data_IF_559824924593
#
_entry.id   IF_559824924593
#
_cell.length_a   1.000
_cell.length_b   1.000
_cell.length_c   1.000
_cell.angle_alpha   90.00
_cell.angle_beta   90.00
_cell.angle_gamma   90.00
#
_symmetry.space_group_name_H-M   'P 1'
#
loop_
_entity.id
_entity.type
_entity.pdbx_description
1 polymer ?
#
# COMPACT_ATOMS: atom_id res chain seq x y z
N UNK A 1 4.15 -2.18 23.84
CA UNK A 1 2.47 -1.75 23.36
C UNK A 1 1.41 -2.03 24.55
N UNK A 2 0.36 -1.12 24.78
CA UNK A 2 -0.48 -1.46 25.82
C UNK A 2 -1.23 -2.71 25.69
N UNK A 3 -2.00 -3.08 26.99
CA UNK A 3 -2.18 -4.18 26.81
C UNK A 3 -3.64 -4.10 26.28
N UNK A 4 -4.31 -5.08 25.67
CA UNK A 4 -5.31 -4.96 24.85
C UNK A 4 -6.54 -4.44 25.67
N UNK A 5 -6.41 -4.73 27.11
CA UNK A 5 -8.03 -3.94 28.09
C UNK A 5 -7.51 -2.92 28.00
N UNK A 6 -6.70 -2.09 27.46
CA UNK A 6 -6.35 -0.62 27.40
C UNK A 6 -6.44 -0.24 25.61
N UNK A 7 -6.82 -0.80 25.06
CA UNK A 7 -7.17 -0.08 23.73
C UNK A 7 -8.51 -0.92 23.55
N UNK A 8 -9.50 0.49 22.57
CA UNK A 8 -10.98 0.37 22.15
C UNK A 8 -10.63 0.57 20.95
N UNK A 9 -11.74 0.08 19.85
CA UNK A 9 -11.43 -0.32 18.46
C UNK A 9 -12.74 0.34 17.90
N UNK A 10 -13.32 1.09 17.43
CA UNK A 10 -15.00 1.65 16.86
C UNK A 10 -14.65 1.60 15.25
N UNK A 11 -15.85 1.33 14.98
CA UNK A 11 -16.18 1.27 13.62
C UNK A 11 -16.73 2.97 13.53
N UNK A 12 -15.80 3.28 12.42
CA UNK A 12 -16.50 5.02 12.15
C UNK A 12 -17.40 4.78 11.43
N UNK A 13 -18.61 6.09 11.57
CA UNK A 13 -19.97 6.01 11.23
C UNK A 13 -20.14 6.16 9.85
N UNK A 14 -19.41 6.57 9.18
CA UNK A 14 -18.90 6.73 7.48
C UNK A 14 -19.20 5.10 7.02
N UNK A 15 -18.39 3.86 7.71
CA UNK A 15 -18.36 3.20 7.34
C UNK A 15 -19.60 1.97 7.93
N UNK A 16 -19.98 2.44 9.32
CA UNK A 16 -21.32 1.73 9.41
C UNK A 16 -23.06 1.67 7.49
N UNK A 17 -23.10 3.12 7.23
CA UNK A 17 -23.44 3.36 6.33
C UNK A 17 -23.56 2.57 5.15
N UNK A 18 -22.04 2.75 4.94
CA UNK A 18 -21.33 1.84 3.66
C UNK A 18 -21.36 0.41 3.68
N UNK A 19 -21.11 -0.40 4.60
CA UNK A 19 -20.64 -1.85 4.79
C UNK A 19 -22.06 -2.41 5.68
N UNK A 20 -22.64 -1.54 6.52
CA UNK A 20 -23.85 -1.76 7.08
C UNK A 20 -25.74 -1.91 6.91
N UNK A 21 -25.33 -0.92 5.58
CA UNK A 21 -26.88 -0.45 5.98
C UNK A 21 -27.76 -2.01 5.39
N UNK A 22 -27.58 -2.97 4.95
CA UNK A 22 -27.97 -3.65 4.03
C UNK A 22 -27.76 -5.61 4.97
N UNK A 23 -27.52 -5.21 5.98
CA UNK A 23 -27.18 -6.13 6.52
C UNK A 23 -28.34 -7.36 6.79
N UNK A 24 -29.52 -6.33 7.28
CA UNK A 24 -30.40 -7.23 7.80
C UNK A 24 -30.99 -8.46 6.38
N UNK A 25 -30.45 -7.92 5.13
CA UNK A 25 -30.38 -8.75 3.75
C UNK A 25 -29.69 -9.70 3.37
N UNK A 26 -28.57 -9.68 4.21
CA UNK A 26 -28.03 -11.05 3.90
C UNK A 26 -27.97 -12.07 4.74
N UNK A 27 -27.46 -13.10 4.19
CA UNK A 27 -27.64 -14.77 4.92
C UNK A 27 -26.73 -14.65 6.11
N UNK A 28 -27.14 -15.40 7.51
CA UNK A 28 -26.41 -15.49 8.41
C UNK A 28 -26.11 -16.72 8.73
N UNK A 29 -24.88 -17.66 9.24
CA UNK A 29 -24.43 -18.58 9.34
C UNK A 29 -23.92 -18.68 10.60
N UNK A 30 -23.74 -20.29 11.74
CA UNK A 30 -23.21 -19.61 13.11
C UNK A 30 -21.93 -20.13 12.44
N UNK A 31 -21.11 -19.80 13.13
CA UNK A 31 -19.47 -19.80 13.39
C UNK A 31 -19.39 -21.19 14.17
N UNK A 32 -17.73 -21.53 14.00
CA UNK A 32 -17.13 -22.77 15.05
C UNK A 32 -17.60 -22.15 16.58
N UNK A 33 -17.48 -21.03 16.89
CA UNK A 33 -17.70 -20.92 18.13
C UNK A 33 -19.54 -20.63 18.42
N UNK A 34 -19.59 -20.85 17.91
CA UNK A 34 -21.68 -20.78 18.19
C UNK A 34 -22.21 -19.27 17.90
N UNK A 35 -21.85 -18.41 17.67
CA UNK A 35 -21.99 -16.70 17.12
C UNK A 35 -22.64 -16.86 15.85
N UNK A 36 -23.38 -16.26 15.69
CA UNK A 36 -24.61 -15.78 13.79
C UNK A 36 -23.38 -14.54 13.55
N UNK A 37 -22.99 -14.90 12.63
CA UNK A 37 -22.38 -13.88 12.02
C UNK A 37 -22.88 -13.75 10.15
N UNK A 38 -22.79 -12.59 9.18
CA UNK A 38 -22.97 -12.45 8.05
C UNK A 38 -22.36 -12.97 7.05
N UNK A 39 -22.48 -13.84 6.27
CA UNK A 39 -21.67 -14.56 5.42
C UNK A 39 -20.64 -13.74 4.61
N UNK A 40 -21.23 -12.55 4.35
CA UNK A 40 -20.21 -11.17 3.40
C UNK A 40 -20.82 -9.83 4.16
N UNK A 41 -19.96 -8.80 3.89
CA UNK A 41 -21.12 -7.49 4.35
C UNK A 41 -21.24 -7.05 2.97
N UNK A 42 -22.66 -6.37 3.37
CA UNK A 42 -23.21 -6.06 1.78
C UNK A 42 -23.19 -4.60 1.64
N UNK A 43 -21.86 -4.23 0.98
CA UNK A 43 -21.44 -3.32 0.85
C UNK A 43 -21.52 -2.44 -0.23
N UNK A 44 -22.39 -1.56 -0.55
CA UNK A 44 -22.65 -1.03 -1.67
C UNK A 44 -21.25 -0.38 -2.28
N UNK A 45 -20.12 -0.50 -1.88
CA UNK A 45 -18.90 -0.33 -2.38
C UNK A 45 -17.63 -1.22 -2.38
N UNK A 46 -16.70 -1.85 -3.37
CA UNK A 46 -16.03 -2.65 -3.39
C UNK A 46 -14.71 -2.20 -1.81
N UNK A 47 -15.22 -2.31 -1.19
CA UNK A 47 -14.12 -1.95 0.28
C UNK A 47 -13.02 -1.96 0.26
N UNK A 48 -12.57 -3.11 -0.69
CA UNK A 48 -11.02 -3.63 -0.60
C UNK A 48 -10.17 -2.77 -1.24
N UNK A 49 -11.05 -2.17 -2.26
CA UNK A 49 -10.58 -1.32 -2.99
C UNK A 49 -10.07 0.13 -2.59
N UNK A 50 -10.76 0.58 -2.09
CA UNK A 50 -10.61 1.77 -0.78
C UNK A 50 -9.69 1.83 0.17
N UNK A 51 -9.14 2.63 0.20
CA UNK A 51 -7.53 3.27 0.90
C UNK A 51 -6.87 3.87 0.58
N UNK A 52 -5.70 3.89 1.45
CA UNK A 52 -4.83 4.76 1.61
C UNK A 52 -3.48 4.22 0.64
N UNK A 53 -3.77 3.30 0.29
CA UNK A 53 -2.42 2.12 -0.31
C UNK A 53 -2.65 1.47 -0.92
N UNK A 54 -3.01 0.08 -0.09
CA UNK A 54 -3.52 -1.67 -0.23
C UNK A 54 -4.04 -2.23 0.68
N UNK A 55 -5.54 -2.93 -0.08
CA UNK A 55 -5.77 -3.81 1.09
C UNK A 55 -4.72 -5.04 0.81
N UNK A 56 -4.59 -5.50 2.27
CA UNK A 56 -4.07 -7.28 2.35
C UNK A 56 -4.89 -8.10 2.56
N UNK A 57 -5.07 -9.36 2.36
CA UNK A 57 -5.34 -10.37 2.67
C UNK A 57 -4.11 -11.58 3.48
N UNK A 58 -4.23 -12.05 4.48
CA UNK A 58 -3.40 -13.18 4.61
C UNK A 58 -4.48 -14.33 4.63
N UNK A 59 -4.06 -15.49 4.19
CA UNK A 59 -4.87 -17.01 4.81
C UNK A 59 -3.89 -18.15 4.52
N UNK A 60 -4.09 -19.58 4.91
CA UNK A 60 -3.40 -20.60 5.17
C UNK A 60 -2.84 -20.53 3.76
N UNK A 61 -1.82 -20.56 3.24
CA UNK A 61 -1.12 -20.61 1.61
C UNK A 61 -1.28 -19.31 1.05
N UNK A 62 -1.71 -18.74 1.32
CA UNK A 62 -1.77 -17.28 0.37
C UNK A 62 -1.89 -16.03 0.77
N UNK A 63 -1.37 -14.57 -0.21
CA UNK A 63 -1.19 -13.39 0.46
C UNK A 63 -1.61 -13.14 -0.60
N UNK A 64 -3.04 -12.13 -0.63
CA UNK A 64 -3.46 -11.62 -1.41
C UNK A 64 -2.91 -9.63 -1.22
N UNK A 65 -2.77 -9.14 -2.77
CA UNK A 65 -2.40 -7.66 -2.23
C UNK A 65 -3.32 -6.60 -3.18
N UNK A 66 -4.11 -5.84 -2.72
CA UNK A 66 -5.16 -5.78 -3.71
C UNK A 66 -4.79 -4.05 -3.94
N UNK A 67 -4.54 -3.23 -5.13
CA UNK A 67 -4.14 -1.92 -4.87
C UNK A 67 -5.80 -0.99 -4.31
N UNK A 68 -5.44 0.35 -3.75
CA UNK A 68 -6.66 0.76 -3.44
C UNK A 68 -6.31 1.88 -4.68
N UNK A 69 -7.70 2.32 -5.22
CA UNK A 69 -7.90 3.80 -6.19
C UNK A 69 -8.53 5.16 -5.52
N UNK A 70 -8.25 5.87 -5.70
CA UNK A 70 -9.45 7.09 -5.18
C UNK A 70 -11.03 7.05 -6.07
N UNK A 71 -11.52 7.63 -4.92
CA UNK A 71 -13.13 6.74 -4.79
C UNK A 71 -13.81 7.76 -6.38
N UNK A 72 -13.02 8.55 -6.89
CA UNK A 72 -13.42 9.46 -8.17
C UNK A 72 -12.99 8.55 -9.05
N UNK A 73 -11.53 7.80 -9.47
CA UNK A 73 -11.05 7.31 -10.28
C UNK A 73 -12.31 5.87 -10.80
N UNK A 74 -12.36 5.22 -9.32
CA UNK A 74 -13.27 4.11 -9.27
C UNK A 74 -14.72 4.57 -9.86
N UNK A 75 -15.73 5.53 -9.56
CA UNK A 75 -16.50 5.94 -10.18
C UNK A 75 -16.82 5.69 -11.29
N UNK A 76 -15.80 6.98 -12.15
CA UNK A 76 -15.50 6.88 -13.46
C UNK A 76 -15.22 5.40 -14.10
N UNK A 77 -14.86 4.55 -13.59
CA UNK A 77 -14.32 2.80 -13.95
C UNK A 77 -16.19 2.53 -14.41
N UNK A 78 -16.71 2.87 -12.61
CA UNK A 78 -18.09 2.27 -13.03
C UNK A 78 -19.35 3.10 -13.78
N UNK A 79 -18.70 3.79 -13.99
CA UNK A 79 -19.59 4.55 -15.01
C UNK A 79 -19.75 4.16 -16.14
N UNK A 80 -18.37 3.92 -16.79
CA UNK A 80 -17.79 3.12 -17.93
C UNK A 80 -18.18 1.75 -18.20
N UNK A 81 -18.29 0.89 -16.98
CA UNK A 81 -18.51 -0.54 -16.97
C UNK A 81 -20.42 -0.61 -17.22
N UNK A 82 -21.03 0.15 -16.41
CA UNK A 82 -22.21 0.38 -16.79
C UNK A 82 -23.19 0.84 -18.10
N UNK A 83 -22.19 1.36 -18.93
CA UNK A 83 -22.69 1.57 -20.27
C UNK A 83 -22.84 3.44 -20.46
N UNK A 84 -22.70 4.56 -19.36
CA UNK A 84 -22.74 5.38 -18.55
C UNK A 84 -21.56 6.40 -19.26
N UNK A 85 -20.30 5.57 -20.06
CA UNK A 85 -19.09 6.53 -20.70
C UNK A 85 -18.83 5.76 -21.90
N UNK A 86 -18.48 6.87 -22.72
CA UNK A 86 -17.84 6.02 -24.08
C UNK A 86 -16.49 5.66 -24.05
N UNK A 87 -15.42 6.41 -23.05
CA UNK A 87 -13.99 6.33 -23.07
C UNK A 87 -13.51 5.34 -21.82
N UNK A 88 -13.14 4.54 -21.83
CA UNK A 88 -12.90 3.59 -20.32
C UNK A 88 -11.40 4.32 -20.17
N UNK A 89 -11.75 4.90 -18.68
CA UNK A 89 -10.77 5.30 -18.18
C UNK A 89 -10.01 4.35 -17.88
N UNK A 90 -8.63 4.64 -17.90
CA UNK A 90 -7.67 4.27 -17.65
C UNK A 90 -6.91 4.83 -15.97
N UNK A 91 -7.34 4.22 -14.59
CA UNK A 91 -7.23 4.43 -13.45
C UNK A 91 -5.66 3.57 -12.69
N UNK A 92 -5.14 4.77 -11.68
CA UNK A 92 -3.75 4.32 -11.45
C UNK A 92 -4.24 4.07 -9.92
N UNK A 93 -3.49 2.83 -9.14
CA UNK A 93 -3.10 3.03 -8.16
C UNK A 93 -2.67 4.18 -7.49
N UNK A 94 -3.36 3.79 -6.18
CA UNK A 94 -2.71 4.88 -4.80
C UNK A 94 -1.54 4.58 -4.47
N UNK A 95 -0.46 5.86 -4.61
CA UNK A 95 0.95 4.49 -4.40
C UNK A 95 1.63 6.53 -3.96
N UNK A 96 2.51 6.62 -2.69
CA UNK A 96 3.28 7.20 -2.08
C UNK A 96 4.65 6.91 -3.22
N UNK A 97 4.93 6.01 -3.82
CA UNK A 97 5.68 5.54 -4.50
C UNK A 97 5.52 6.28 -6.19
N UNK A 98 6.51 6.09 -7.23
CA UNK A 98 6.56 6.52 -8.33
C UNK A 98 5.99 4.85 -9.09
N UNK A 99 5.15 5.37 -9.71
CA UNK A 99 4.83 3.54 -10.33
C UNK A 99 4.96 4.02 -12.28
N UNK A 100 5.85 3.04 -12.30
CA UNK A 100 5.64 2.59 -14.22
C UNK A 100 5.67 1.65 -14.75
N UNK A 101 3.89 1.99 -15.25
CA UNK A 101 3.38 1.03 -16.29
C UNK A 101 2.53 2.09 -17.17
N UNK A 102 2.91 0.98 -18.23
CA UNK A 102 1.96 1.54 -19.64
C UNK A 102 0.36 1.40 -19.26
N UNK A 103 -0.29 1.70 -20.35
CA UNK A 103 -1.57 2.02 -19.97
C UNK A 103 -2.35 0.84 -20.48
N UNK A 104 -1.30 0.04 -21.18
CA UNK A 104 -2.40 -1.51 -21.38
C UNK A 104 -1.64 -2.52 -20.23
N UNK A 105 -0.54 -2.34 -19.80
CA UNK A 105 -0.58 -2.43 -18.16
C UNK A 105 -1.78 -2.59 -17.27
N UNK A 106 -1.61 -1.13 -17.35
CA UNK A 106 -2.76 -0.46 -16.65
C UNK A 106 -4.28 -1.16 -16.96
N UNK A 107 -4.66 -1.16 -17.72
CA UNK A 107 -5.72 -2.20 -18.52
C UNK A 107 -6.05 -3.48 -17.77
N UNK A 108 -4.86 -4.39 -17.93
CA UNK A 108 -4.84 -5.72 -18.04
C UNK A 108 -5.15 -6.01 -16.46
N UNK A 109 -4.33 -4.92 -15.50
CA UNK A 109 -4.34 -4.93 -14.36
C UNK A 109 -5.72 -5.07 -14.04
N UNK A 110 -6.32 -3.71 -14.22
CA UNK A 110 -8.02 -4.01 -14.31
C UNK A 110 -9.03 -4.90 -14.65
N UNK A 111 -8.30 -5.80 -15.42
CA UNK A 111 -9.61 -7.06 -16.45
C UNK A 111 -9.14 -8.04 -15.72
N UNK A 112 -8.20 -8.10 -15.78
CA UNK A 112 -7.53 -10.24 -14.97
C UNK A 112 -7.07 -9.78 -14.07
N UNK A 113 -7.10 -8.25 -13.18
CA UNK A 113 -6.16 -8.60 -12.04
C UNK A 113 -5.38 -9.09 -11.09
N UNK A 114 -4.45 -9.15 -12.70
CA UNK A 114 -3.13 -9.47 -12.68
C UNK A 114 -1.61 -8.82 -13.74
N UNK A 115 -1.43 -8.41 -13.26
CA UNK A 115 -0.32 -7.40 -14.49
C UNK A 115 0.86 -7.17 -12.98
N UNK A 116 1.85 -7.31 -14.25
CA UNK A 116 3.69 -7.03 -13.15
C UNK A 116 3.75 -5.45 -13.52
N UNK A 117 3.64 -4.60 -12.10
CA UNK A 117 4.12 -2.97 -12.34
C UNK A 117 5.15 -3.12 -11.39
N UNK A 118 6.08 -1.81 -12.19
CA UNK A 118 7.22 -1.50 -11.36
C UNK A 118 6.76 -0.17 -10.42
N UNK A 119 7.62 -0.79 -9.21
CA UNK A 119 7.25 0.39 -8.53
C UNK A 119 8.58 0.74 -7.49
N UNK A 120 9.01 2.34 -7.51
CA UNK A 120 10.28 3.09 -7.28
C UNK A 120 9.93 3.79 -5.90
N UNK A 121 10.96 3.63 -5.06
CA UNK A 121 10.75 4.58 -3.85
C UNK A 121 10.88 5.55 -3.98
N UNK A 122 10.88 7.06 -3.38
CA UNK A 122 11.26 8.18 -3.74
C UNK A 122 12.51 8.48 -2.98
N UNK A 123 13.48 9.32 -3.40
CA UNK A 123 14.66 9.27 -2.62
C UNK A 123 14.76 10.50 -2.91
N UNK A 124 15.35 11.40 -1.87
CA UNK A 124 15.83 12.77 -1.58
C UNK A 124 17.55 12.79 -1.32
N UNK A 125 18.43 13.56 -1.64
CA UNK A 125 19.55 13.83 -2.29
C UNK A 125 19.85 15.07 -1.23
N UNK A 126 20.44 14.90 -0.11
CA UNK A 126 20.92 16.27 -0.22
C UNK A 126 22.21 16.56 0.67
N UNK A 127 22.59 17.20 -0.89
CA UNK A 127 24.37 17.82 -1.11
C UNK A 127 24.93 18.38 -0.18
N UNK A 128 24.13 19.32 0.85
CA UNK A 128 24.20 20.00 1.69
C UNK A 128 24.89 19.03 3.23
N UNK A 129 24.19 18.30 3.33
CA UNK A 129 23.70 17.88 4.82
C UNK A 129 24.70 16.06 4.31
N UNK A 130 25.30 15.69 3.48
CA UNK A 130 25.68 14.64 3.07
C UNK A 130 24.69 13.43 3.24
N UNK A 131 23.64 13.40 3.05
CA UNK A 131 22.35 12.65 3.62
C UNK A 131 21.40 12.13 2.30
N UNK A 132 20.93 10.99 2.48
CA UNK A 132 20.28 10.76 1.50
C UNK A 132 18.90 10.11 2.65
N UNK A 133 17.69 10.83 1.93
CA UNK A 133 16.60 10.44 2.39
C UNK A 133 15.71 9.39 1.84
N UNK A 134 15.46 8.18 2.08
CA UNK A 134 13.84 7.64 1.77
C UNK A 134 12.70 8.57 2.05
N UNK A 135 11.96 8.47 1.27
CA UNK A 135 10.39 9.47 1.37
C UNK A 135 9.51 8.42 1.08
N UNK A 136 9.60 7.28 0.70
CA UNK A 136 8.68 6.34 0.21
C UNK A 136 9.20 4.89 -0.19
N UNK A 137 8.48 3.77 0.52
CA UNK A 137 8.81 2.68 0.46
C UNK A 137 7.79 1.56 -0.62
N UNK A 138 8.25 0.75 -1.50
CA UNK A 138 7.09 0.17 -2.46
C UNK A 138 6.53 -0.54 -1.45
N UNK A 139 5.27 -0.92 -1.51
CA UNK A 139 4.39 -2.03 -0.90
C UNK A 139 4.67 -2.76 -0.92
N UNK A 140 4.54 -3.99 -0.11
CA UNK A 140 4.50 -5.43 -0.40
C UNK A 140 6.30 -5.88 -0.13
N UNK A 141 6.89 -4.86 -0.14
CA UNK A 141 8.30 -5.38 0.31
C UNK A 141 8.47 -4.90 1.88
N UNK A 142 9.07 -5.60 2.55
CA UNK A 142 9.60 -5.15 3.80
C UNK A 142 11.04 -4.69 3.85
N UNK A 143 11.09 -3.43 4.32
CA UNK A 143 11.86 -2.29 4.63
C UNK A 143 13.16 -3.16 5.32
N UNK A 144 12.90 -4.70 6.62
CA UNK A 144 14.25 -4.86 6.84
C UNK A 144 14.93 -5.79 6.14
N UNK A 145 14.14 -6.36 5.01
CA UNK A 145 14.60 -7.49 4.63
C UNK A 145 15.76 -6.70 3.77
N UNK A 146 15.95 -5.44 3.22
CA UNK A 146 16.58 -4.82 2.05
C UNK A 146 17.34 -4.04 3.50
N UNK A 147 17.39 -4.04 4.68
CA UNK A 147 18.60 -3.50 6.03
C UNK A 147 19.42 -4.55 6.13
N UNK A 148 18.59 -6.08 6.53
CA UNK A 148 19.45 -7.12 6.09
C UNK A 148 20.46 -7.35 5.15
N UNK A 149 19.88 -6.95 4.11
CA UNK A 149 20.91 -7.62 3.00
C UNK A 149 21.89 -6.65 2.90
N UNK A 150 21.78 -5.17 3.06
CA UNK A 150 22.88 -4.03 2.81
C UNK A 150 23.29 -3.37 4.16
N UNK A 151 23.25 -4.12 5.08
CA UNK A 151 23.59 -4.00 6.39
C UNK A 151 25.23 -3.65 6.41
N UNK A 152 25.52 -5.41 6.01
CA UNK A 152 27.28 -4.86 5.82
C UNK A 152 27.78 -3.92 4.86
N UNK A 153 27.04 -3.71 4.09
CA UNK A 153 27.67 -2.64 2.87
C UNK A 153 27.41 -0.93 3.28
N UNK A 154 26.46 -1.31 4.32
CA UNK A 154 26.49 0.38 4.95
C UNK A 154 27.48 0.36 6.09
N UNK A 155 27.86 -0.88 6.93
CA UNK A 155 28.67 -0.64 7.82
C UNK A 155 30.09 -0.64 7.29
N UNK A 156 30.24 -1.66 6.26
CA UNK A 156 32.09 -1.42 5.49
C UNK A 156 32.24 0.19 5.10
N UNK A 157 31.56 0.78 4.61
CA UNK A 157 31.22 2.04 4.49
C UNK A 157 31.11 3.49 5.01
N UNK A 158 30.89 2.99 6.09
CA UNK A 158 31.34 4.33 7.59
C UNK A 158 29.63 5.15 7.36
N UNK A 159 28.34 4.35 6.69
CA UNK A 159 27.12 4.69 6.48
C UNK A 159 25.98 4.29 7.59
N UNK A 160 25.77 5.35 8.60
CA UNK A 160 24.66 5.62 9.53
C UNK A 160 23.42 5.41 8.75
N UNK A 161 22.33 5.02 9.47
CA UNK A 161 21.18 5.31 8.76
C UNK A 161 20.12 5.72 10.43
N UNK A 162 18.97 6.49 10.54
CA UNK A 162 18.15 6.42 11.38
C UNK A 162 16.81 6.68 10.66
N UNK A 163 15.76 5.70 11.52
CA UNK A 163 14.51 5.86 10.89
C UNK A 163 13.60 7.01 11.85
N UNK A 164 13.02 7.70 11.02
CA UNK A 164 12.80 9.31 11.62
C UNK A 164 10.90 9.07 10.80
N UNK A 165 10.48 7.51 10.55
CA UNK A 165 9.41 7.53 10.07
C UNK A 165 8.33 7.48 11.39
N UNK A 166 7.08 7.95 11.03
CA UNK A 166 5.80 7.86 11.92
C UNK A 166 4.87 7.07 10.78
N UNK A 167 3.68 8.55 10.30
CA UNK A 167 2.69 8.12 9.41
C UNK A 167 3.05 8.02 8.15
N UNK A 168 4.58 8.57 7.53
CA UNK A 168 5.22 8.12 6.40
C UNK A 168 6.38 7.95 6.53
N UNK A 169 6.97 6.68 5.78
CA UNK A 169 8.30 6.47 5.38
C UNK A 169 9.20 7.82 5.33
N UNK A 170 10.37 8.21 6.52
CA UNK A 170 11.10 8.41 6.71
C UNK A 170 12.64 8.28 7.04
N UNK A 171 13.21 7.58 6.27
CA UNK A 171 14.37 6.80 6.71
C UNK A 171 15.72 7.90 6.00
N UNK A 172 16.59 8.20 7.22
CA UNK A 172 17.69 8.78 7.22
C UNK A 172 18.99 8.29 6.71
N UNK A 173 19.82 8.24 5.37
CA UNK A 173 21.03 7.76 6.00
C UNK A 173 21.91 9.33 5.53
N UNK A 174 22.96 8.61 6.98
CA UNK A 174 24.28 9.89 6.67
C UNK A 174 25.95 9.43 6.49
N UNK A 175 26.15 9.46 5.32
CA UNK A 175 27.30 10.20 4.81
C UNK A 175 28.50 10.29 5.47
N UNK A 176 29.21 9.61 6.05
CA UNK A 176 30.51 10.55 6.86
C UNK A 176 31.44 11.05 5.93
N UNK A 177 31.61 10.84 4.23
CA UNK A 177 32.56 10.61 3.42
C UNK A 177 31.76 11.00 1.65
N UNK A 178 32.60 12.20 1.24
CA UNK A 178 31.18 12.37 0.40
C UNK A 178 31.30 11.45 -0.86
N UNK A 179 32.59 10.38 -1.18
CA UNK A 179 32.55 9.38 -2.21
C UNK A 179 31.30 8.27 -2.05
N UNK A 180 30.47 8.41 -0.66
CA UNK A 180 29.57 7.21 -0.74
C UNK A 180 28.27 7.15 -1.18
N UNK A 181 27.90 8.84 -1.30
CA UNK A 181 26.57 9.04 -1.91
C UNK A 181 26.32 8.64 -3.40
N UNK A 182 27.07 7.80 -4.18
CA UNK A 182 27.00 7.86 -5.22
C UNK A 182 26.49 6.14 -5.24
N UNK A 183 27.01 5.12 -4.08
CA UNK A 183 26.47 3.86 -3.68
C UNK A 183 25.50 3.88 -3.19
N UNK A 184 24.85 4.43 -1.92
CA UNK A 184 23.67 4.08 -1.77
C UNK A 184 22.37 4.82 -2.32
N UNK A 185 22.78 5.84 -3.20
CA UNK A 185 21.72 6.47 -4.33
C UNK A 185 21.46 5.12 -5.28
N UNK A 186 22.59 4.35 -5.75
CA UNK A 186 22.26 3.11 -6.76
C UNK A 186 21.48 2.02 -6.05
N UNK A 187 22.10 1.68 -4.81
CA UNK A 187 21.02 0.65 -3.58
C UNK A 187 20.30 0.83 -3.73
N UNK A 188 19.27 2.13 -3.89
CA UNK A 188 18.10 2.29 -3.66
C UNK A 188 17.41 2.12 -5.22
N UNK A 189 17.92 2.12 -6.49
CA UNK A 189 17.49 3.01 -7.71
C UNK A 189 17.49 1.35 -8.20
N UNK A 190 18.54 0.09 -7.68
CA UNK A 190 18.27 -1.17 -8.53
C UNK A 190 17.15 -2.34 -7.73
#
# INVERSE_FOLDING_TARGET
PAASRYTEVKIHDKMIDLAFKNIDHVKWEMNDLGEKEPLYLPSMFPLCLLGTKYTEGIGFGYKTFIPCYKIEDLKERLLWLLGKSEVEPIIKPISNCKITASDNVLKDLLTTWKAKIDIEGIVRVSPRNHSVSLKSWPFGRRFETLLNKFSKELESQDISWIDLSSEETNIKFEVLKQRNKDTIYKAFIT
#
